data_IF_866958715749
#
_entry.id   IF_866958715749
#
_cell.length_a   1.000
_cell.length_b   1.000
_cell.length_c   1.000
_cell.angle_alpha   90.00
_cell.angle_beta   90.00
_cell.angle_gamma   90.00
#
_symmetry.space_group_name_H-M   'P 1'
#
loop_
_entity.id
_entity.type
_entity.pdbx_description
1 polymer ?
#
# COMPACT_ATOMS: atom_id res chain seq x y z
N UNK A 1 -8.19 -13.79 -20.91
CA UNK A 1 -7.55 -12.65 -21.09
C UNK A 1 -8.29 -11.94 -19.69
N UNK A 2 -9.56 -11.07 -20.35
CA UNK A 2 -10.03 -10.44 -18.64
C UNK A 2 -10.14 -10.47 -17.46
N UNK A 3 -10.11 -12.12 -17.52
CA UNK A 3 -9.91 -12.70 -15.99
C UNK A 3 -8.95 -12.48 -15.55
N UNK A 4 -7.47 -12.50 -15.97
CA UNK A 4 -6.34 -12.20 -15.27
C UNK A 4 -5.89 -10.58 -15.22
N UNK A 5 -6.15 -10.10 -16.16
CA UNK A 5 -6.42 -8.48 -15.85
C UNK A 5 -6.74 -8.03 -14.43
N UNK A 6 -8.02 -8.49 -14.42
CA UNK A 6 -9.49 -8.03 -13.04
C UNK A 6 -8.73 -8.35 -11.78
N UNK A 7 -8.27 -10.09 -11.97
CA UNK A 7 -7.24 -10.72 -10.86
C UNK A 7 -5.67 -10.02 -10.48
N UNK A 8 -5.31 -9.33 -11.31
CA UNK A 8 -4.07 -8.34 -11.02
C UNK A 8 -4.89 -6.61 -10.63
N UNK A 9 -5.36 -6.28 -11.42
CA UNK A 9 -5.89 -4.76 -11.11
C UNK A 9 -6.71 -5.10 -9.36
N UNK A 10 -7.35 -6.19 -8.84
CA UNK A 10 -8.09 -6.50 -7.48
C UNK A 10 -7.22 -6.47 -6.63
N UNK A 11 -5.65 -7.23 -7.18
CA UNK A 11 -4.53 -6.95 -5.97
C UNK A 11 -4.01 -5.79 -6.21
N UNK A 12 -4.49 -5.07 -7.16
CA UNK A 12 -3.25 -3.64 -6.54
C UNK A 12 -4.27 -2.45 -5.87
N UNK A 13 -5.66 -2.90 -6.53
CA UNK A 13 -6.63 -1.52 -5.79
C UNK A 13 -6.21 -1.78 -4.67
N UNK A 14 -6.32 -2.97 -4.19
CA UNK A 14 -6.08 -3.23 -2.89
C UNK A 14 -5.23 -2.81 -1.96
N UNK A 15 -3.88 -2.69 -2.49
CA UNK A 15 -2.44 -2.11 -2.07
C UNK A 15 -3.19 -0.57 -1.95
N UNK A 16 -3.22 -0.10 -2.87
CA UNK A 16 -3.65 1.33 -2.86
C UNK A 16 -4.80 1.96 -2.17
N UNK A 17 -5.51 1.36 -1.58
CA UNK A 17 -6.66 1.41 -0.80
C UNK A 17 -6.05 1.22 0.38
N UNK A 18 -4.89 0.53 1.00
CA UNK A 18 -4.53 0.21 2.57
C UNK A 18 -3.74 1.99 2.53
N UNK A 19 -2.77 2.50 1.50
CA UNK A 19 -2.27 3.63 1.31
C UNK A 19 -3.08 4.77 1.48
N UNK A 20 -3.76 5.02 0.69
CA UNK A 20 -4.78 6.15 0.33
C UNK A 20 -6.35 6.25 1.84
N UNK A 21 -6.53 5.01 2.56
CA UNK A 21 -7.26 5.04 3.64
C UNK A 21 -6.62 4.27 5.09
N UNK A 22 -5.63 4.00 5.07
CA UNK A 22 -4.75 3.53 6.38
C UNK A 22 -3.69 4.70 6.51
N UNK A 23 -2.93 4.65 5.38
CA UNK A 23 -1.81 5.45 6.13
C UNK A 23 -1.69 6.53 5.52
N UNK A 24 -3.31 7.06 5.18
CA UNK A 24 -3.38 8.85 4.98
C UNK A 24 -3.24 9.74 3.70
N UNK A 25 -2.43 8.62 2.84
CA UNK A 25 -1.68 9.43 1.45
C UNK A 25 -3.20 10.02 0.62
N UNK A 26 -3.83 10.96 1.09
CA UNK A 26 -4.93 11.36 0.33
C UNK A 26 -4.38 12.50 -0.92
N UNK A 27 -3.50 13.01 -0.79
CA UNK A 27 -2.79 14.23 -1.46
C UNK A 27 -1.21 14.24 -1.98
N UNK A 28 -1.02 14.97 -3.10
CA UNK A 28 0.51 14.83 -3.30
C UNK A 28 0.81 16.07 -2.98
N UNK A 29 1.94 16.59 -2.32
CA UNK A 29 2.33 17.89 -2.52
C UNK A 29 3.22 17.75 -3.50
N UNK A 30 2.83 18.72 -4.48
CA UNK A 30 3.59 19.57 -5.62
C UNK A 30 5.49 19.80 -5.56
N UNK A 31 5.48 20.11 -4.54
CA UNK A 31 6.99 20.60 -3.85
C UNK A 31 7.38 19.45 -3.20
N UNK A 32 8.99 19.15 -3.69
CA UNK A 32 9.83 17.90 -2.95
C UNK A 32 9.40 16.65 -3.39
N UNK A 33 9.35 16.70 -4.80
CA UNK A 33 8.98 15.06 -5.57
C UNK A 33 9.74 14.15 -4.64
N UNK A 34 10.95 14.16 -4.98
CA UNK A 34 12.00 13.15 -4.30
C UNK A 34 11.38 12.76 -2.65
N UNK A 35 11.34 13.95 -2.10
CA UNK A 35 10.67 13.45 -0.83
C UNK A 35 9.54 12.48 -1.30
N UNK A 36 8.89 12.59 -1.55
CA UNK A 36 7.44 11.87 -1.81
C UNK A 36 7.77 10.79 -2.22
N UNK A 37 8.62 10.72 -3.54
CA UNK A 37 8.62 9.30 -3.61
C UNK A 37 9.14 8.17 -3.00
N UNK A 38 9.98 8.92 -1.61
CA UNK A 38 10.69 8.27 -0.82
C UNK A 38 9.40 7.75 -0.16
N UNK A 39 8.67 8.92 0.71
CA UNK A 39 7.66 8.53 1.35
C UNK A 39 6.78 7.52 1.19
N UNK A 40 6.07 7.93 -0.81
CA UNK A 40 5.42 6.48 -1.27
C UNK A 40 6.05 5.18 -0.95
N UNK A 41 7.45 4.89 -1.17
CA UNK A 41 8.17 3.56 -1.41
C UNK A 41 8.01 3.28 -0.01
N UNK A 42 8.31 3.63 1.27
CA UNK A 42 8.08 3.82 2.77
C UNK A 42 6.66 3.07 2.49
N UNK A 43 5.32 3.66 2.54
CA UNK A 43 4.00 3.19 1.92
C UNK A 43 3.93 2.01 1.99
N UNK A 44 4.70 1.52 0.32
CA UNK A 44 4.19 0.06 0.07
C UNK A 44 5.04 -0.90 0.91
N UNK A 45 6.07 -0.74 1.63
CA UNK A 45 6.90 -1.96 2.46
C UNK A 45 5.44 -1.58 3.74
N UNK A 46 5.25 -0.83 4.13
CA UNK A 46 4.64 -0.99 4.99
C UNK A 46 2.76 -1.49 4.89
N UNK A 47 2.37 -1.28 3.15
CA UNK A 47 1.13 -1.77 3.16
C UNK A 47 1.55 -3.29 2.95
N UNK A 48 2.63 -4.00 2.42
CA UNK A 48 2.51 -5.36 2.33
C UNK A 48 2.72 -5.92 3.89
N UNK A 49 3.51 -4.74 4.48
CA UNK A 49 3.28 -5.42 6.18
C UNK A 49 2.19 -5.58 6.85
N UNK A 50 1.29 -4.59 6.35
CA UNK A 50 -0.29 -5.04 7.23
C UNK A 50 -0.90 -5.72 6.44
N UNK A 51 -0.96 -6.00 5.14
CA UNK A 51 -1.65 -7.25 4.11
C UNK A 51 -0.78 -8.56 5.00
N UNK A 52 0.27 -9.07 5.58
CA UNK A 52 0.36 -10.12 6.34
C UNK A 52 0.24 -9.44 7.75
N UNK A 53 -0.33 -8.83 8.43
CA UNK A 53 -0.66 -8.52 10.16
C UNK A 53 -1.25 -10.43 10.26
N UNK A 54 -2.60 -10.63 9.47
CA UNK A 54 -2.97 -11.89 9.84
C UNK A 54 -2.43 -12.71 9.68
N UNK A 55 -1.17 -13.49 8.93
CA UNK A 55 -0.51 -14.50 8.62
C UNK A 55 1.09 -14.36 9.84
N UNK A 56 0.86 -13.12 10.70
CA UNK A 56 2.29 -13.39 11.51
C UNK A 56 1.53 -13.52 12.59
N UNK A 57 1.73 -14.46 13.19
CA UNK A 57 1.33 -14.88 14.57
C UNK A 57 1.78 -13.66 15.34
N UNK A 58 0.58 -13.16 16.08
CA UNK A 58 0.82 -12.34 17.34
C UNK A 58 1.87 -12.59 17.83
N UNK A 59 2.76 -11.82 17.76
CA UNK A 59 4.32 -11.60 18.73
C UNK A 59 3.34 -12.09 19.88
N UNK A 60 3.57 -13.12 20.60
CA UNK A 60 2.91 -12.73 22.55
C UNK A 60 3.64 -11.49 22.95
N UNK A 61 3.75 -10.76 23.09
CA UNK A 61 4.23 -9.83 24.07
C UNK A 61 3.82 -10.60 25.50
#
# INVERSE_FOLDING_TARGET
YQKILASVRAKVEHAFRIIKQQLGSTKVRYRGIAKNDNKLQTMFALANLWMMRRALPQLQA
#
